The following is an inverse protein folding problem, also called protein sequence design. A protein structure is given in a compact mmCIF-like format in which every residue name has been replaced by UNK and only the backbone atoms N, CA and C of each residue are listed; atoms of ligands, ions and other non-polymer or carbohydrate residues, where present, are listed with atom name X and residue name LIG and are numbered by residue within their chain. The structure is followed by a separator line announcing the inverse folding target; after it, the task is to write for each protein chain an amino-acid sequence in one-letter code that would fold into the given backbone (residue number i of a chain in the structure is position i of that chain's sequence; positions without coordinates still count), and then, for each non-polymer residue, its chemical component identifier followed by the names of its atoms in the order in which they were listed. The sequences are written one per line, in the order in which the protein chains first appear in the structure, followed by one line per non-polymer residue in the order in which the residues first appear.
data_IF_294802530321
#
_entry.id   IF_294802530321
#
_cell.length_a   1.000
_cell.length_b   1.000
_cell.length_c   1.000
_cell.angle_alpha   90.00
_cell.angle_beta   90.00
_cell.angle_gamma   90.00
#
_symmetry.space_group_name_H-M   'P 1'
#
loop_
_entity.id
_entity.type
_entity.pdbx_description
1 polymer ?
#
# COMPACT_ATOMS: atom_id res chain seq x y z
N UNK A 1 -8.42 -21.50 -4.64
CA UNK A 1 -9.12 -20.43 -4.02
C UNK A 1 -8.22 -19.54 -2.83
N UNK A 2 -8.65 -18.73 -2.81
CA UNK A 2 -7.35 -17.94 -1.96
C UNK A 2 -8.06 -17.78 -0.33
N UNK A 3 -6.48 -17.88 0.83
CA UNK A 3 -6.45 -17.62 1.83
C UNK A 3 -7.71 -16.30 2.52
N UNK A 4 -8.83 -16.52 3.39
CA UNK A 4 -9.10 -15.31 3.85
C UNK A 4 -8.27 -14.45 4.75
N UNK A 5 -8.51 -12.87 4.44
CA UNK A 5 -8.12 -12.24 5.75
C UNK A 5 -9.14 -11.80 6.48
N UNK A 6 -8.84 -12.61 7.68
CA UNK A 6 -9.24 -11.98 8.75
C UNK A 6 -9.39 -10.88 9.60
N UNK A 7 -10.71 -10.24 10.25
CA UNK A 7 -10.34 -8.68 10.89
C UNK A 7 -10.26 -7.90 10.07
N UNK A 8 -10.88 -7.42 8.94
CA UNK A 8 -10.46 -6.24 8.38
C UNK A 8 -10.84 -5.39 8.97
N UNK A 9 -11.50 -5.02 10.22
CA UNK A 9 -11.52 -4.05 10.78
C UNK A 9 -10.23 -3.40 11.69
N UNK A 10 -9.17 -4.13 11.87
CA UNK A 10 -7.87 -3.71 11.91
C UNK A 10 -6.74 -3.09 11.23
N UNK A 11 -7.48 -3.23 9.93
CA UNK A 11 -7.07 -1.84 8.82
C UNK A 11 -7.54 -0.79 8.26
N UNK A 12 -8.39 -0.30 9.86
CA UNK A 12 -9.68 0.77 9.20
C UNK A 12 -8.39 2.54 9.13
N UNK A 13 -6.94 1.80 9.71
CA UNK A 13 -6.64 3.36 9.69
C UNK A 13 -5.94 2.92 8.46
N UNK A 14 -5.86 2.39 7.74
CA UNK A 14 -5.36 2.69 6.35
C UNK A 14 -6.70 2.34 4.83
N UNK A 15 -7.79 2.43 5.46
CA UNK A 15 -9.00 2.38 4.26
C UNK A 15 -8.97 3.67 3.55
N UNK A 16 -8.39 4.67 3.17
CA UNK A 16 -8.36 5.73 2.39
C UNK A 16 -7.32 5.08 1.34
N UNK A 17 -5.82 4.35 1.73
CA UNK A 17 -5.00 4.35 0.61
C UNK A 17 -5.87 2.84 0.01
N UNK A 18 -6.63 2.08 0.46
CA UNK A 18 -7.16 0.18 -0.02
C UNK A 18 -7.85 1.25 -0.80
N UNK A 19 -9.23 1.82 -0.46
CA UNK A 19 -10.24 2.43 -1.10
C UNK A 19 -9.24 3.52 -3.00
N UNK A 20 -8.66 4.22 -2.70
CA UNK A 20 -7.65 4.61 -3.52
C UNK A 20 -6.94 3.63 -4.57
N UNK A 21 -6.57 2.34 -4.04
CA UNK A 21 -6.13 1.71 -4.78
C UNK A 21 -7.38 0.95 -5.31
N UNK A 22 -8.09 0.73 -5.16
CA UNK A 22 -9.46 -0.15 -5.60
C UNK A 22 -10.01 0.87 -6.83
N UNK A 23 -9.82 2.03 -6.76
CA UNK A 23 -10.64 2.97 -7.46
C UNK A 23 -9.63 2.95 -8.94
N UNK A 24 -8.38 2.83 -8.85
CA UNK A 24 -7.10 3.20 -9.73
C UNK A 24 -7.08 1.81 -10.40
N UNK A 25 -7.57 0.65 -9.57
CA UNK A 25 -7.25 -0.75 -10.35
C UNK A 25 -8.97 -0.97 -11.12
N UNK A 26 -9.88 -0.50 -10.93
CA UNK A 26 -11.64 -0.31 -11.55
C UNK A 26 -11.20 -0.47 -12.78
N UNK A 27 -12.03 -1.51 -13.02
CA UNK A 27 -12.16 -2.08 -14.80
C UNK A 27 -10.80 -3.06 -15.16
N UNK A 28 -9.87 -2.99 -14.27
CA UNK A 28 -8.26 -4.04 -14.30
C UNK A 28 -8.31 -4.84 -13.35
N UNK A 29 -8.77 -5.06 -12.35
CA UNK A 29 -8.51 -5.91 -11.46
C UNK A 29 -9.93 -6.48 -10.82
N UNK A 30 -10.02 -7.70 -10.75
CA UNK A 30 -11.29 -8.12 -10.32
C UNK A 30 -12.25 -7.22 -9.17
N UNK A 31 -12.95 -7.12 -9.31
CA UNK A 31 -14.29 -6.41 -7.97
C UNK A 31 -13.68 -7.38 -6.51
N UNK A 32 -13.80 -6.22 -5.35
CA UNK A 32 -13.83 -6.40 -3.75
C UNK A 32 -12.77 -5.07 -3.15
N UNK A 33 -12.61 -5.64 -1.99
CA UNK A 33 -11.95 -5.26 -0.92
C UNK A 33 -10.40 -4.81 -1.91
N UNK A 34 -9.61 -4.33 -1.38
CA UNK A 34 -7.67 -4.29 -1.64
C UNK A 34 -7.65 -5.63 -1.34
N UNK A 35 -7.34 -6.35 -0.70
CA UNK A 35 -6.93 -7.82 -0.53
C UNK A 35 -7.34 -8.75 -1.26
N UNK A 36 -8.66 -8.81 -1.75
CA UNK A 36 -8.92 -9.53 -2.61
C UNK A 36 -8.68 -9.04 -4.00
N UNK A 37 -8.59 -8.22 -4.76
CA UNK A 37 -7.36 -7.71 -5.86
C UNK A 37 -5.60 -8.23 -5.61
N UNK A 38 -5.73 -8.58 -4.79
CA UNK A 38 -3.84 -9.34 -4.65
C UNK A 38 -3.92 -10.68 -4.84
N UNK A 39 -3.11 -11.49 -5.89
CA UNK A 39 -3.11 -13.11 -6.14
C UNK A 39 -2.67 -13.51 -4.89
N UNK A 40 -2.73 -14.55 -4.57
CA UNK A 40 -2.28 -15.63 -3.11
C UNK A 40 -0.77 -15.60 -2.85
N UNK A 41 -0.19 -15.02 -4.02
CA UNK A 41 1.15 -15.34 -3.95
C UNK A 41 2.31 -14.37 -4.33
N UNK A 42 1.00 -13.02 -4.50
CA UNK A 42 1.30 -11.82 -4.94
C UNK A 42 2.93 -10.88 -4.16
N UNK A 43 3.84 -10.78 -4.43
CA UNK A 43 5.15 -10.02 -3.96
C UNK A 43 5.17 -8.59 -3.92
N UNK A 44 5.22 -8.01 -2.72
CA UNK A 44 5.65 -6.86 -2.42
C UNK A 44 7.26 -6.60 -1.87
N UNK A 45 7.17 -5.51 -2.73
CA UNK A 45 8.44 -4.57 -3.01
C UNK A 45 8.66 -3.20 -2.97
N UNK A 46 9.23 -2.99 -1.74
CA UNK A 46 9.62 -1.54 -1.15
C UNK A 46 10.90 -1.02 -1.62
N UNK A 47 11.27 -0.57 -2.57
CA UNK A 47 11.99 -0.15 -3.60
C UNK A 47 12.96 1.14 -3.15
N UNK A 48 12.48 2.00 -2.05
CA UNK A 48 12.94 2.78 -1.15
C UNK A 48 13.42 2.35 0.13
N UNK A 49 14.60 1.73 0.75
CA UNK A 49 14.65 1.44 2.26
C UNK A 49 14.27 2.44 2.97
N UNK A 50 13.26 1.91 4.09
CA UNK A 50 13.53 2.68 5.46
C UNK A 50 13.82 1.38 6.36
N UNK A 51 14.70 2.31 7.43
CA UNK A 51 15.27 1.19 8.51
C UNK A 51 14.18 0.56 9.05
N UNK A 52 14.32 -1.02 9.25
CA UNK A 52 13.78 -1.69 10.22
C UNK A 52 12.47 -2.04 9.48
N UNK A 53 12.37 -2.03 8.21
CA UNK A 53 11.32 -2.20 7.37
C UNK A 53 11.59 -3.13 6.23
N UNK A 54 10.39 -4.11 5.87
CA UNK A 54 10.85 -5.01 5.02
C UNK A 54 11.44 -4.63 3.81
N UNK A 55 12.23 -5.21 2.96
CA UNK A 55 12.37 -4.75 1.59
C UNK A 55 11.66 -5.82 0.45
N UNK A 56 10.84 -6.78 0.62
CA UNK A 56 10.44 -7.86 0.00
C UNK A 56 9.39 -8.21 0.89
N UNK A 57 7.96 -8.38 0.89
CA UNK A 57 7.08 -9.55 1.55
C UNK A 57 6.71 -10.07 0.58
N UNK A 58 6.30 -11.44 1.02
CA UNK A 58 5.86 -12.89 -0.36
C UNK A 58 4.13 -13.10 0.40
N UNK A 59 3.12 -13.32 -0.72
CA UNK A 59 2.25 -13.44 -0.34
C UNK A 59 1.25 -12.66 0.51
N UNK A 60 -0.10 -12.86 0.16
CA UNK A 60 -1.05 -11.89 0.20
C UNK A 60 -1.49 -11.77 1.89
N UNK A 61 -1.20 -13.12 2.63
CA UNK A 61 -1.22 -13.24 4.15
C UNK A 61 -0.40 -12.47 5.15
N UNK A 62 0.92 -12.24 4.20
CA UNK A 62 2.42 -11.45 4.60
C UNK A 62 2.15 -10.47 4.64
N UNK A 63 1.39 -10.05 3.43
CA UNK A 63 1.15 -8.31 3.68
C UNK A 63 0.00 -7.75 4.24
N UNK A 64 -1.06 -8.99 4.16
CA UNK A 64 -1.95 -8.46 5.69
C UNK A 64 -1.21 -8.07 6.56
N UNK A 65 -0.37 -9.33 7.36
CA UNK A 65 -0.02 -8.76 8.57
C UNK A 65 1.42 -7.91 8.71
N UNK A 66 2.42 -7.28 7.42
CA UNK A 66 2.63 -6.31 7.88
C UNK A 66 2.01 -5.19 7.94
N UNK A 67 0.78 -5.19 7.32
CA UNK A 67 0.00 -3.73 7.58
C UNK A 67 -1.14 -3.61 8.52
N UNK A 68 -1.59 -5.13 9.29
CA UNK A 68 -2.34 -4.82 10.41
C UNK A 68 -1.73 -4.07 11.50
N UNK A 69 -0.76 -3.86 11.87
CA UNK A 69 -0.37 -3.42 12.94
C UNK A 69 -0.01 -1.17 12.56
N UNK A 70 -0.53 -1.30 11.69
CA UNK A 70 -0.11 -0.22 11.40
C UNK A 70 -1.28 0.99 11.79
N UNK A 71 -2.42 0.46 12.27
CA UNK A 71 -3.64 1.43 12.84
C UNK A 71 -2.89 1.63 14.57
N UNK A 72 -1.73 1.30 15.26
CA UNK A 72 -0.94 1.89 16.80
C UNK A 72 0.14 2.71 15.92
N UNK A 73 0.26 3.04 14.92
CA UNK A 73 1.33 3.74 14.70
C UNK A 73 0.90 4.73 13.41
N UNK A 74 -0.05 4.94 12.97
CA UNK A 74 -0.44 6.22 12.03
C UNK A 74 -1.56 5.87 11.38
N UNK A 75 -2.64 6.61 10.97
CA UNK A 75 -3.90 6.95 10.68
C UNK A 75 -4.19 7.46 9.65
N UNK A 76 -4.41 7.22 8.23
CA UNK A 76 -4.35 8.11 7.36
C UNK A 76 -5.96 8.67 7.30
N UNK A 77 -5.95 10.15 7.00
CA UNK A 77 -7.43 11.25 7.18
C UNK A 77 -7.61 10.57 5.48
N UNK A 78 -6.65 10.38 4.51
CA UNK A 78 -7.09 10.62 3.14
C UNK A 78 -6.28 10.42 1.95
N UNK A 79 -6.33 9.52 1.31
CA UNK A 79 -5.35 9.72 0.21
C UNK A 79 -6.34 10.13 -1.39
N UNK A 80 -5.24 10.93 -1.96
CA UNK A 80 -5.58 11.83 -3.32
C UNK A 80 -4.48 12.17 -4.54
N UNK A 81 -5.03 13.16 -5.10
CA UNK A 81 -4.14 13.06 -6.72
C UNK A 81 -3.65 11.79 -7.27
N UNK A 82 -4.91 11.13 -7.52
CA UNK A 82 -4.52 9.64 -8.35
C UNK A 82 -4.54 10.00 -9.61
N UNK A 83 -2.93 9.49 -9.96
CA UNK A 83 -3.16 9.51 -11.59
C UNK A 83 -2.65 7.75 -12.01
N UNK A 84 -3.28 7.39 -12.86
CA UNK A 84 -2.90 5.77 -13.65
C UNK A 84 -2.62 5.84 -14.58
N UNK A 85 -1.48 5.00 -15.02
CA UNK A 85 -0.35 5.13 -16.13
C UNK A 85 -0.66 3.38 -16.48
N UNK A 86 -0.75 3.15 -17.72
CA UNK A 86 -1.30 1.74 -17.94
C UNK A 86 -0.15 1.40 -19.34
N UNK A 87 0.41 0.27 -19.33
CA UNK A 87 0.90 -0.73 -20.48
C UNK A 87 0.43 -1.95 -20.40
N UNK A 88 -1.11 -1.74 -21.38
CA UNK A 88 -1.73 -3.14 -21.33
C UNK A 88 -0.95 -4.51 -22.07
N UNK A 89 0.52 -4.04 -22.97
CA UNK A 89 1.03 -5.55 -23.16
C UNK A 89 1.78 -5.91 -22.09
N UNK A 90 2.01 -5.20 -21.41
CA UNK A 90 3.20 -5.63 -19.90
C UNK A 90 2.11 -5.92 -18.98
N UNK A 91 1.09 -5.93 -18.86
CA UNK A 91 0.33 -5.63 -17.63
C UNK A 91 0.54 -4.74 -16.49
N UNK A 92 1.40 -4.13 -16.79
CA UNK A 92 1.75 -3.43 -16.08
C UNK A 92 0.81 -1.28 -15.92
N UNK A 93 0.14 -1.59 -14.53
CA UNK A 93 -0.33 -0.26 -14.24
C UNK A 93 0.36 0.45 -13.12
N UNK A 94 0.80 2.14 -13.41
CA UNK A 94 1.70 2.42 -12.56
C UNK A 94 0.16 3.40 -11.50
N UNK A 95 0.18 3.31 -10.09
CA UNK A 95 -0.92 4.41 -9.97
C UNK A 95 0.42 5.80 -8.77
N UNK A 96 0.00 6.83 -9.21
CA UNK A 96 0.59 7.84 -8.42
C UNK A 96 -0.53 8.53 -7.38
N UNK A 97 0.14 8.48 -6.41
CA UNK A 97 -1.06 9.24 -5.45
C UNK A 97 -0.45 10.30 -4.00
N UNK A 98 -0.84 10.50 -3.42
CA UNK A 98 -0.44 11.16 -1.85
C UNK A 98 -1.23 10.86 -0.87
N UNK A 99 -0.82 11.01 0.18
CA UNK A 99 -1.35 10.84 1.73
C UNK A 99 -1.27 12.26 2.79
N UNK A 100 -2.37 11.61 3.62
CA UNK A 100 -2.08 12.78 4.50
C UNK A 100 -3.02 12.34 5.73
N UNK A 101 -2.51 12.18 6.50
CA UNK A 101 -2.71 11.52 8.07
C UNK A 101 -1.99 12.10 9.60
N UNK A 102 -2.13 11.16 10.59
CA UNK A 102 -1.40 11.25 11.92
C UNK A 102 -0.84 10.66 12.19
N UNK A 103 0.42 10.69 13.03
CA UNK A 103 1.21 9.87 13.85
C UNK A 103 0.36 9.72 15.19
N UNK A 104 0.08 8.24 15.46
CA UNK A 104 -0.91 8.11 16.82
C UNK A 104 -0.61 8.73 17.80
N UNK A 105 0.68 8.02 18.03
CA UNK A 105 1.66 8.35 19.37
C UNK A 105 1.83 10.22 20.06
N UNK A 106 2.09 11.24 18.94
CA UNK A 106 2.03 11.85 18.67
C UNK A 106 1.19 13.31 18.35
N UNK A 107 0.42 13.07 17.59
CA UNK A 107 -0.61 13.81 16.92
C UNK A 107 0.10 14.67 15.69
N UNK A 108 1.53 14.09 15.31
CA UNK A 108 2.63 14.85 14.73
C UNK A 108 1.70 14.77 13.10
N UNK A 109 1.61 15.79 11.92
CA UNK A 109 1.43 15.38 10.75
C UNK A 109 2.23 14.10 9.86
N UNK A 110 1.62 13.52 9.29
CA UNK A 110 2.44 12.74 8.11
C UNK A 110 1.61 13.08 6.72
N UNK A 111 2.33 13.49 5.87
CA UNK A 111 1.71 13.50 4.76
C UNK A 111 3.20 13.16 3.80
N UNK A 112 2.55 12.24 2.65
CA UNK A 112 3.74 11.46 1.96
C UNK A 112 3.20 10.86 0.03
N UNK A 113 3.60 10.96 -0.46
CA UNK A 113 3.40 10.75 -1.81
C UNK A 113 4.25 9.14 -2.36
N UNK A 114 3.40 8.50 -3.32
CA UNK A 114 3.72 7.34 -3.61
C UNK A 114 3.72 7.34 -5.30
N UNK A 115 4.20 6.36 -5.60
CA UNK A 115 4.16 5.47 -7.06
C UNK A 115 4.04 4.10 -6.26
N UNK A 116 3.29 3.39 -7.38
CA UNK A 116 3.26 1.83 -6.97
C UNK A 116 2.98 1.63 -8.25
N UNK A 117 4.00 0.01 -8.85
CA UNK A 117 4.03 -0.45 -9.98
C UNK A 117 3.77 -1.40 -9.99
N UNK A 118 2.76 -1.87 -10.28
CA UNK A 118 1.77 -2.85 -10.46
C UNK A 118 2.02 -3.88 -11.47
N UNK A 119 2.34 -5.32 -10.97
CA UNK A 119 2.16 -6.21 -12.80
C UNK A 119 0.69 -7.15 -12.18
N UNK A 120 -0.22 -6.98 -13.28
CA UNK A 120 -1.25 -7.72 -13.48
C UNK A 120 -1.83 -8.99 -13.96
N UNK A 121 -1.75 -10.05 -13.46
CA UNK A 121 -2.58 -11.21 -14.44
C UNK A 121 -4.09 -11.90 -13.90
N UNK A 122 -4.32 -12.02 -14.83
CA UNK A 122 -5.74 -12.99 -14.77
C UNK A 122 -6.38 -12.23 -13.73
N UNK A 123 -6.48 -10.72 -13.98
CA UNK A 123 -7.18 -9.59 -12.93
C UNK A 123 -6.41 -9.65 -11.38
N UNK A 124 -5.44 -10.03 -11.19
CA UNK A 124 -5.00 -9.87 -10.13
C UNK A 124 -4.06 -9.27 -10.11
N UNK A 125 -3.56 -8.64 -8.82
CA UNK A 125 -2.31 -7.76 -8.83
C UNK A 125 -1.27 -8.98 -8.06
N UNK A 126 -0.02 -9.73 -8.83
CA UNK A 126 1.23 -10.46 -8.52
C UNK A 126 1.64 -9.66 -8.35
N UNK A 127 2.26 -8.85 -8.72
CA UNK A 127 3.73 -7.89 -8.08
C UNK A 127 3.69 -6.20 -7.82
N UNK A 128 4.06 -5.88 -6.89
CA UNK A 128 3.90 -4.38 -6.36
C UNK A 128 4.95 -4.27 -6.03
N UNK A 129 5.90 -2.96 -6.45
CA UNK A 129 7.02 -2.41 -6.09
C UNK A 129 6.53 -0.64 -5.81
N UNK A 130 6.81 -0.68 -4.47
CA UNK A 130 6.68 0.69 -3.60
C UNK A 130 7.32 1.58 -3.63
N UNK A 131 7.44 3.19 -4.17
CA UNK A 131 8.09 4.14 -3.97
C UNK A 131 7.24 5.19 -3.03
N UNK A 132 7.84 5.57 -1.56
CA UNK A 132 7.87 6.52 -1.16
C UNK A 132 8.45 7.41 -0.84
N UNK A 133 8.31 9.20 -0.34
CA UNK A 133 9.27 9.29 0.45
C UNK A 133 9.71 9.51 1.72
N UNK A 134 11.17 8.75 1.92
CA UNK A 134 11.33 8.23 3.11
C UNK A 134 11.74 9.32 4.04
N UNK A 135 12.02 10.97 3.73
CA UNK A 135 12.21 11.63 4.69
C UNK A 135 10.88 12.10 5.35
N UNK A 136 9.67 11.73 4.71
CA UNK A 136 7.76 12.31 5.33
C UNK A 136 7.90 11.18 6.15
N UNK A 137 8.85 9.97 5.94
CA UNK A 137 8.16 8.86 7.15
C UNK A 137 9.20 9.32 8.49
N UNK A 138 10.47 10.19 8.22
CA UNK A 138 11.50 10.19 9.05
C UNK A 138 10.78 11.56 10.02
N UNK A 139 10.36 12.36 9.51
CA UNK A 139 9.88 13.32 9.85
C UNK A 139 8.64 13.69 10.51
N UNK A 140 7.68 12.51 10.41
CA UNK A 140 6.59 12.10 11.53
C UNK A 140 6.97 11.45 12.35
N UNK A 141 8.33 9.88 11.94
CA UNK A 141 7.80 9.06 13.38
C UNK A 141 9.41 8.86 14.02
N UNK A 142 10.52 10.13 13.35
CA UNK A 142 11.30 10.18 13.88
C UNK A 142 12.40 9.75 12.94
N UNK A 143 13.79 10.41 12.81
CA UNK A 143 15.02 9.84 12.31
C UNK A 143 15.80 9.03 13.00
N UNK A 144 16.01 7.81 11.93
CA UNK A 144 17.10 6.44 12.49
C UNK A 144 18.24 7.04 13.14
N UNK A 145 18.58 6.49 14.04
CA UNK A 145 20.00 6.44 14.58
C UNK A 145 20.86 5.96 14.03
N UNK A 146 22.01 6.67 13.87
CA UNK A 146 23.44 6.63 13.40
C UNK A 146 24.26 5.61 13.55
#
# INVERSE_FOLDING_TARGET
MKTPIANLDDFAALEPFFRIVEEGLDGLAGPGHFFDLLAEHAVFEYVITVPGYPRRVEGRTAVAELYRPYGSALVLDRCFDLAVHRDAAQGTVVLEYASEGKVVATGAPYANRYISVLTLRDREVVHWRDYLDPLAVFDALGWPAR
#
